data_IF_832699163335
#
_entry.id   IF_832699163335
#
_cell.length_a   1.000
_cell.length_b   1.000
_cell.length_c   1.000
_cell.angle_alpha   90.00
_cell.angle_beta   90.00
_cell.angle_gamma   90.00
#
_symmetry.space_group_name_H-M   'P 1'
#
loop_
_entity.id
_entity.type
_entity.pdbx_description
1 polymer ?
#
# COMPACT_ATOMS: atom_id res chain seq x y z
N UNK A 1 -5.78 0.15 38.48
CA UNK A 1 -6.85 -0.31 37.25
C UNK A 1 -6.32 -0.56 36.16
N UNK A 2 -6.75 -1.84 36.33
CA UNK A 2 -5.68 -2.49 34.93
C UNK A 2 -5.97 -2.44 33.52
N UNK A 3 -5.13 -1.52 32.76
CA UNK A 3 -5.51 -1.68 31.93
C UNK A 3 -5.34 -3.21 30.80
N UNK A 4 -6.20 -4.01 30.19
CA UNK A 4 -6.16 -5.18 29.32
C UNK A 4 -5.16 -5.15 28.52
N UNK A 5 -4.38 -5.77 29.15
CA UNK A 5 -3.19 -6.53 27.85
C UNK A 5 -4.18 -7.03 26.70
N UNK A 6 -4.24 -6.54 25.47
CA UNK A 6 -5.04 -7.75 24.64
C UNK A 6 -3.70 -8.39 24.21
N UNK A 7 -4.25 -9.47 24.17
CA UNK A 7 -3.09 -10.53 24.17
C UNK A 7 -3.02 -10.67 22.91
N UNK A 8 -1.58 -11.55 22.64
CA UNK A 8 -1.62 -11.43 20.86
C UNK A 8 -2.11 -12.81 20.63
N UNK A 9 -3.45 -12.28 20.18
CA UNK A 9 -4.38 -13.81 19.77
C UNK A 9 -3.82 -13.11 18.39
N UNK A 10 -3.69 -14.40 17.53
CA UNK A 10 -3.13 -14.76 16.16
C UNK A 10 -4.52 -13.65 15.47
N UNK A 11 -3.84 -12.24 14.46
CA UNK A 11 -4.82 -11.75 13.79
C UNK A 11 -5.21 -12.47 12.53
N UNK A 12 -6.39 -12.99 12.63
CA UNK A 12 -7.24 -13.95 11.71
C UNK A 12 -6.72 -12.91 10.19
N UNK A 13 -6.67 -13.12 9.26
CA UNK A 13 -5.91 -12.82 8.34
C UNK A 13 -7.27 -12.00 7.68
N UNK A 14 -7.72 -10.72 7.14
CA UNK A 14 -8.82 -10.33 6.94
C UNK A 14 -8.88 -10.55 5.21
N UNK A 15 -10.02 -11.12 4.72
CA UNK A 15 -10.77 -10.89 3.77
C UNK A 15 -11.01 -10.26 2.82
N UNK A 16 -10.88 -10.38 1.41
CA UNK A 16 -10.86 -9.28 0.30
C UNK A 16 -11.94 -8.03 0.44
N UNK A 17 -13.24 -8.86 1.41
CA UNK A 17 -14.17 -8.16 0.82
C UNK A 17 -13.93 -7.30 2.24
N UNK A 18 -13.51 -7.77 3.46
CA UNK A 18 -13.49 -7.40 4.70
C UNK A 18 -12.33 -5.72 4.19
N UNK A 19 -10.97 -5.91 3.43
CA UNK A 19 -10.43 -5.23 2.85
C UNK A 19 -10.80 -3.89 2.48
N UNK A 20 -11.67 -4.40 1.30
CA UNK A 20 -12.76 -3.45 0.33
C UNK A 20 -13.81 -2.35 1.63
N UNK A 21 -14.12 -3.38 2.47
CA UNK A 21 -15.25 -2.62 3.05
C UNK A 21 -14.94 -1.44 4.13
N UNK A 22 -13.30 -1.49 4.64
CA UNK A 22 -12.18 -0.99 5.47
C UNK A 22 -12.44 0.42 4.42
N UNK A 23 -12.10 0.26 2.88
CA UNK A 23 -11.40 1.07 1.95
C UNK A 23 -12.44 1.85 1.52
N UNK A 24 -13.71 1.43 2.00
CA UNK A 24 -14.94 1.78 1.24
C UNK A 24 -15.30 3.27 2.67
N UNK A 25 -15.19 3.16 4.09
CA UNK A 25 -15.43 3.28 4.81
C UNK A 25 -14.49 4.88 5.06
N UNK A 26 -13.26 4.98 4.83
CA UNK A 26 -12.14 5.68 4.63
C UNK A 26 -12.94 6.67 3.91
N UNK A 27 -13.80 6.73 2.80
CA UNK A 27 -14.58 7.77 1.93
C UNK A 27 -13.36 8.72 1.28
N UNK A 28 -12.00 8.12 0.88
CA UNK A 28 -10.84 8.97 0.56
C UNK A 28 -10.21 8.29 -0.82
N UNK A 29 -11.17 7.28 -1.64
CA UNK A 29 -11.26 7.06 -3.01
C UNK A 29 -12.54 7.00 -3.84
N UNK A 30 -12.45 7.23 -5.19
CA UNK A 30 -13.35 7.46 -5.98
C UNK A 30 -14.09 6.05 -6.54
N UNK A 31 -15.35 6.58 -6.56
CA UNK A 31 -15.90 5.05 -6.97
C UNK A 31 -15.40 3.82 -8.17
N UNK A 32 -14.50 4.63 -8.99
CA UNK A 32 -13.46 3.49 -9.47
C UNK A 32 -12.49 3.12 -9.32
N UNK A 33 -12.11 3.64 -8.65
CA UNK A 33 -11.06 3.21 -7.25
C UNK A 33 -11.61 1.66 -6.49
N UNK A 34 -12.68 1.85 -6.36
CA UNK A 34 -13.70 1.33 -4.86
C UNK A 34 -14.28 -0.18 -5.83
N UNK A 35 -14.54 0.40 -7.16
CA UNK A 35 -15.23 -0.83 -7.86
C UNK A 35 -14.73 -1.68 -8.98
N UNK A 36 -13.07 -1.11 -9.09
CA UNK A 36 -12.67 -1.26 -10.09
C UNK A 36 -10.75 -1.83 -9.39
N UNK A 37 -10.28 -0.99 -8.80
CA UNK A 37 -8.56 -0.74 -9.11
C UNK A 37 -8.24 -1.67 -7.36
N UNK A 38 -9.41 -1.29 -6.42
CA UNK A 38 -9.19 -2.32 -5.23
C UNK A 38 -9.49 -3.73 -5.48
N UNK A 39 -10.40 -3.93 -5.72
CA UNK A 39 -10.78 -5.51 -6.06
C UNK A 39 -9.72 -6.36 -6.60
N UNK A 40 -9.34 -5.71 -8.22
CA UNK A 40 -8.21 -6.21 -8.72
C UNK A 40 -7.20 -6.68 -8.10
N UNK A 41 -7.11 -5.32 -7.29
CA UNK A 41 -5.58 -5.52 -6.70
C UNK A 41 -5.40 -6.22 -5.77
N UNK A 42 -6.56 -6.58 -5.12
CA UNK A 42 -6.76 -7.37 -3.47
C UNK A 42 -6.84 -8.39 -3.89
N UNK A 43 -7.44 -8.86 -5.20
CA UNK A 43 -7.33 -10.27 -6.14
C UNK A 43 -5.93 -11.28 -6.90
N UNK A 44 -5.05 -9.64 -6.39
CA UNK A 44 -3.67 -10.36 -7.26
C UNK A 44 -2.66 -10.60 -6.15
N UNK A 45 -2.36 -12.27 -6.05
CA UNK A 45 -1.18 -13.01 -5.25
C UNK A 45 -0.04 -12.49 -5.60
N UNK A 46 0.22 -11.35 -6.62
CA UNK A 46 1.69 -11.30 -7.37
C UNK A 46 2.04 -10.24 -6.31
N UNK A 47 1.57 -9.33 -6.00
CA UNK A 47 1.69 -8.38 -4.90
C UNK A 47 1.83 -8.82 -3.61
N UNK A 48 1.88 -10.46 -3.11
CA UNK A 48 2.16 -10.63 -1.91
C UNK A 48 3.84 -10.81 -1.92
N UNK A 49 4.52 -11.03 -2.80
CA UNK A 49 5.34 -11.49 -3.34
C UNK A 49 6.83 -10.32 -2.53
N UNK A 50 7.63 -10.87 -1.65
CA UNK A 50 8.77 -9.70 -1.62
C UNK A 50 9.71 -9.89 -2.27
N UNK A 51 10.14 -8.86 -2.61
CA UNK A 51 11.60 -8.94 -3.32
C UNK A 51 12.77 -8.74 -1.80
N UNK A 52 13.14 -10.24 -1.46
CA UNK A 52 14.23 -10.26 -0.58
C UNK A 52 15.08 -9.20 -0.32
N UNK A 53 16.11 -8.89 -1.52
CA UNK A 53 17.21 -8.09 -2.09
C UNK A 53 16.86 -6.39 -1.43
N UNK A 54 15.74 -6.10 -1.67
CA UNK A 54 14.93 -4.60 -1.56
C UNK A 54 14.76 -4.62 0.09
N UNK A 55 13.97 -5.91 0.37
CA UNK A 55 13.48 -6.23 1.93
C UNK A 55 14.32 -5.94 3.05
N UNK A 56 15.94 -6.74 2.64
CA UNK A 56 17.02 -6.81 3.33
C UNK A 56 17.79 -5.55 3.85
N UNK A 57 17.35 -4.49 2.94
CA UNK A 57 17.72 -2.93 3.16
C UNK A 57 17.02 -2.24 4.62
N UNK A 58 16.10 -2.81 4.86
CA UNK A 58 15.46 -2.57 6.13
C UNK A 58 15.34 -3.52 7.35
N UNK A 59 16.44 -4.69 7.11
CA UNK A 59 16.64 -5.05 8.14
C UNK A 59 17.42 -5.42 8.88
N UNK A 60 17.65 -5.18 10.20
CA UNK A 60 19.21 -4.71 10.61
C UNK A 60 19.84 -5.96 10.97
N UNK A 61 21.52 -5.63 10.93
CA UNK A 61 21.78 -7.46 10.92
C UNK A 61 22.20 -7.85 9.33
N UNK A 62 21.69 -7.54 8.06
CA UNK A 62 22.16 -7.32 6.79
C UNK A 62 23.09 -7.23 5.72
N UNK A 63 23.50 -7.36 5.57
CA UNK A 63 24.75 -6.91 4.36
C UNK A 63 24.39 -5.43 4.20
N UNK A 64 22.83 -5.43 3.20
CA UNK A 64 22.16 -5.03 2.24
C UNK A 64 21.63 -3.88 3.14
N UNK A 65 21.41 -3.53 4.73
CA UNK A 65 20.84 -2.64 5.57
C UNK A 65 22.04 -1.95 5.54
N UNK A 66 23.33 -2.92 5.80
CA UNK A 66 24.77 -1.85 6.02
C UNK A 66 25.49 -1.15 4.99
N UNK A 67 25.00 -1.41 3.84
CA UNK A 67 24.72 -0.82 2.95
C UNK A 67 24.24 0.22 2.12
N UNK A 68 22.70 0.56 2.36
CA UNK A 68 22.11 1.08 2.60
C UNK A 68 22.01 2.41 3.43
N UNK A 69 22.29 1.96 5.01
CA UNK A 69 22.25 2.67 5.97
C UNK A 69 23.85 3.88 5.83
N UNK A 70 24.91 3.01 5.20
CA UNK A 70 25.83 4.05 4.84
C UNK A 70 26.08 4.72 3.87
N UNK A 71 25.07 4.66 3.05
CA UNK A 71 24.97 5.24 1.81
C UNK A 71 24.12 6.36 1.92
N UNK A 72 22.77 6.10 2.96
CA UNK A 72 22.03 7.16 3.50
C UNK A 72 22.77 8.49 4.20
N UNK A 73 23.76 7.56 5.41
CA UNK A 73 24.53 8.72 5.97
C UNK A 73 25.74 9.65 5.26
N UNK A 74 25.77 9.64 4.19
CA UNK A 74 26.80 9.87 3.24
C UNK A 74 26.06 10.90 2.38
N UNK A 75 25.04 10.62 2.17
CA UNK A 75 24.00 11.65 1.58
C UNK A 75 23.20 13.29 2.43
N UNK A 76 23.64 12.72 4.03
CA UNK A 76 23.37 13.80 4.91
C UNK A 76 21.87 13.17 5.42
N UNK A 77 21.29 12.27 5.29
CA UNK A 77 20.25 11.53 6.23
C UNK A 77 20.99 10.88 7.17
N UNK A 78 19.63 10.50 8.25
CA UNK A 78 20.04 10.00 9.69
C UNK A 78 20.33 8.66 9.47
N UNK A 79 20.03 7.95 8.46
CA UNK A 79 20.21 6.92 8.06
C UNK A 79 19.45 5.96 7.48
N UNK A 80 19.34 4.52 7.28
CA UNK A 80 18.26 3.96 6.63
C UNK A 80 17.09 3.41 7.80
N UNK A 81 15.76 3.54 6.96
CA UNK A 81 14.60 2.90 8.08
C UNK A 81 14.75 1.62 7.97
N UNK A 82 14.29 0.87 9.56
CA UNK A 82 14.38 -0.77 9.46
C UNK A 82 13.54 -0.54 10.74
N UNK A 83 12.98 -2.07 10.29
CA UNK A 83 11.77 -2.47 11.31
C UNK A 83 13.04 -3.18 12.63
N UNK A 84 11.73 -3.33 13.73
CA UNK A 84 12.08 -4.05 15.29
C UNK A 84 12.78 -5.17 14.56
N UNK A 85 13.29 -5.99 15.49
CA UNK A 85 13.34 -7.29 15.21
C UNK A 85 12.02 -8.08 15.25
N UNK A 86 11.60 -7.93 16.27
CA UNK A 86 10.18 -8.38 16.28
C UNK A 86 9.22 -8.62 15.62
N UNK A 87 9.75 -7.68 14.08
CA UNK A 87 8.50 -7.51 13.54
C UNK A 87 8.84 -8.00 12.08
N UNK A 88 8.29 -9.44 11.73
CA UNK A 88 8.30 -10.15 10.74
C UNK A 88 7.40 -9.41 9.30
N UNK A 89 8.34 -9.33 8.54
CA UNK A 89 7.19 -8.66 7.54
C UNK A 89 7.00 -9.56 6.92
N UNK A 90 7.91 -10.43 6.28
CA UNK A 90 7.77 -11.17 4.95
C UNK A 90 6.49 -12.31 5.36
N UNK A 91 5.87 -12.20 6.99
CA UNK A 91 4.81 -12.93 7.26
C UNK A 91 4.02 -11.99 7.63
N UNK A 92 3.68 -10.78 8.20
CA UNK A 92 3.16 -9.53 8.04
C UNK A 92 2.35 -9.24 6.65
N UNK A 93 3.25 -8.97 5.56
CA UNK A 93 2.78 -8.69 4.34
C UNK A 93 1.43 -8.82 3.88
N UNK A 94 0.59 -9.75 4.20
CA UNK A 94 -0.51 -11.15 3.64
C UNK A 94 -1.25 -10.03 4.08
N UNK A 95 -1.25 -9.85 5.73
CA UNK A 95 -2.29 -9.84 6.98
C UNK A 95 -2.59 -7.80 6.48
N UNK A 96 -1.41 -6.73 5.82
CA UNK A 96 -1.41 -5.68 5.98
C UNK A 96 -1.57 -5.36 4.91
N UNK A 97 -0.97 -5.59 3.97
CA UNK A 97 -1.60 -5.25 2.20
C UNK A 97 -3.26 -5.16 1.92
N UNK A 98 -3.49 -4.17 1.50
CA UNK A 98 -4.81 -3.33 1.48
C UNK A 98 -5.67 -3.25 2.45
N UNK A 99 -4.89 -3.03 3.60
CA UNK A 99 -5.54 -2.41 4.44
C UNK A 99 -5.14 -1.03 5.24
N UNK A 100 -4.40 -0.43 3.94
CA UNK A 100 -3.83 1.18 3.80
C UNK A 100 -4.34 1.94 3.11
N UNK A 101 -3.58 2.91 2.77
CA UNK A 101 -3.94 4.26 1.74
C UNK A 101 -3.10 3.81 0.58
N UNK A 102 -4.20 3.63 -0.68
CA UNK A 102 -3.63 2.76 -1.83
C UNK A 102 -3.65 4.20 -2.91
N UNK A 103 -2.16 4.55 -3.19
CA UNK A 103 -2.04 4.96 -4.45
C UNK A 103 -2.09 4.19 -5.88
N UNK A 104 -2.60 4.59 -7.12
CA UNK A 104 -2.42 4.37 -8.24
C UNK A 104 -1.92 4.92 -9.19
N UNK A 105 -1.30 4.41 -10.45
CA UNK A 105 -0.86 5.25 -11.65
C UNK A 105 -2.35 5.72 -12.04
N UNK A 106 -1.55 6.66 -13.43
CA UNK A 106 -2.86 6.06 -14.59
C UNK A 106 -3.07 5.43 -15.17
N UNK A 107 -2.40 4.32 -15.04
CA UNK A 107 -2.93 2.77 -15.57
C UNK A 107 -3.51 1.47 -14.88
N UNK A 108 -3.68 2.67 -13.52
CA UNK A 108 -4.55 1.96 -12.74
C UNK A 108 -3.78 0.57 -11.91
N UNK A 109 -2.42 0.59 -12.11
CA UNK A 109 -1.30 -0.40 -11.31
C UNK A 109 -1.18 0.38 -9.92
N UNK A 110 -1.14 -0.33 -9.30
CA UNK A 110 -0.94 0.05 -7.64
C UNK A 110 0.53 0.72 -7.38
N UNK A 111 0.99 2.05 -7.33
CA UNK A 111 2.37 2.30 -6.76
C UNK A 111 2.99 1.74 -5.17
N UNK A 112 2.32 2.78 -4.45
CA UNK A 112 2.06 2.73 -2.98
C UNK A 112 1.14 2.37 -2.14
N UNK A 113 1.18 1.73 -1.07
CA UNK A 113 0.29 1.92 0.05
C UNK A 113 0.60 2.27 1.32
N UNK A 114 0.29 3.23 1.83
CA UNK A 114 0.69 3.62 3.52
C UNK A 114 -0.24 2.90 4.38
N UNK A 115 0.14 2.18 4.95
CA UNK A 115 -0.60 1.38 6.07
C UNK A 115 -0.27 1.56 7.84
N UNK A 116 -1.17 2.49 8.65
CA UNK A 116 -0.86 2.77 9.97
C UNK A 116 -0.82 0.78 10.31
N UNK A 117 0.21 0.47 11.33
CA UNK A 117 -0.10 -0.43 12.42
C UNK A 117 -0.38 0.07 13.75
N UNK A 118 -1.33 -1.12 14.31
CA UNK A 118 -1.46 -1.05 15.48
C UNK A 118 -0.41 -1.28 16.77
N UNK A 119 0.72 -1.25 16.91
CA UNK A 119 1.89 -1.30 16.86
C UNK A 119 3.14 -0.62 16.35
N UNK A 120 3.80 0.21 17.02
CA UNK A 120 5.28 0.43 16.77
C UNK A 120 5.78 -1.15 16.04
N UNK A 121 6.61 -0.69 14.93
CA UNK A 121 7.20 -1.28 13.90
C UNK A 121 8.44 -1.38 13.29
N UNK A 122 9.31 -0.01 14.23
CA UNK A 122 10.61 0.44 13.63
C UNK A 122 11.05 1.83 13.43
N UNK A 123 12.05 2.18 13.27
CA UNK A 123 12.26 3.55 12.82
C UNK A 123 12.28 3.98 11.47
N UNK A 124 11.44 5.09 11.20
CA UNK A 124 11.60 5.73 9.76
C UNK A 124 11.75 7.28 9.55
N UNK A 125 11.93 8.08 8.91
CA UNK A 125 12.02 9.29 8.27
C UNK A 125 13.88 9.47 8.07
N UNK A 126 13.77 10.47 7.13
CA UNK A 126 15.06 10.75 6.37
C UNK A 126 15.80 11.66 7.23
N UNK A 127 15.32 12.75 7.74
CA UNK A 127 16.16 13.90 8.38
C UNK A 127 16.22 13.48 10.07
N UNK A 128 15.80 12.53 10.10
CA UNK A 128 15.43 11.76 11.98
C UNK A 128 15.13 10.29 11.79
N UNK A 129 15.46 9.64 12.63
CA UNK A 129 14.95 8.23 12.12
C UNK A 129 14.07 8.61 13.45
N UNK A 130 12.99 8.24 13.73
CA UNK A 130 12.07 8.19 14.74
C UNK A 130 10.96 6.59 15.12
N UNK A 131 10.58 6.27 15.90
CA UNK A 131 9.64 5.51 16.50
C UNK A 131 8.62 5.48 15.63
N UNK A 132 8.09 4.46 14.91
CA UNK A 132 6.94 4.45 13.91
C UNK A 132 6.45 3.30 13.86
N UNK A 133 5.04 3.41 13.65
CA UNK A 133 3.61 2.75 13.39
C UNK A 133 3.27 2.48 12.09
N UNK A 134 4.04 3.18 11.14
CA UNK A 134 3.73 3.29 9.78
C UNK A 134 4.70 2.60 8.95
N UNK A 135 4.47 1.63 7.92
CA UNK A 135 4.66 1.27 6.83
C UNK A 135 4.44 1.59 5.67
N UNK A 136 5.27 1.71 4.41
CA UNK A 136 5.16 2.45 3.26
C UNK A 136 5.35 0.80 2.53
N UNK A 137 4.05 0.36 1.75
CA UNK A 137 4.51 -0.72 1.07
C UNK A 137 4.64 -0.50 -0.68
N UNK A 138 5.85 -0.68 -0.98
CA UNK A 138 6.09 -0.17 -2.46
C UNK A 138 5.80 -1.51 -3.42
N UNK A 139 4.83 -0.97 -4.58
CA UNK A 139 4.53 -2.16 -5.28
C UNK A 139 5.16 -2.16 -6.89
N UNK A 140 5.92 -2.72 -7.34
CA UNK A 140 6.76 -2.84 -9.11
C UNK A 140 6.02 -3.89 -9.36
N UNK A 141 6.68 -4.10 -10.94
CA UNK A 141 5.96 -5.32 -11.51
C UNK A 141 6.46 -6.64 -11.43
N UNK A 142 7.93 -6.35 -10.56
CA UNK A 142 8.66 -7.54 -10.67
C UNK A 142 8.61 -8.30 -8.55
N UNK A 143 7.87 -7.10 -8.27
CA UNK A 143 8.04 -7.59 -6.54
C UNK A 143 8.02 -6.58 -5.31
N UNK A 144 7.02 -7.03 -4.51
CA UNK A 144 6.93 -5.73 -3.41
C UNK A 144 7.95 -5.65 -2.77
N UNK A 145 8.03 -4.32 -2.21
CA UNK A 145 8.98 -4.42 -0.34
C UNK A 145 7.98 -3.63 -0.16
N UNK A 146 8.63 -2.92 1.31
CA UNK A 146 8.00 -2.09 2.54
C UNK A 146 9.05 -1.98 3.39
N UNK A 147 8.90 -0.59 3.59
CA UNK A 147 9.73 0.10 5.06
C UNK A 147 8.93 0.75 6.09
N UNK A 148 8.98 1.01 7.21
CA UNK A 148 8.56 1.90 7.96
C UNK A 148 8.97 3.55 7.42
N UNK A 149 8.06 4.44 7.47
CA UNK A 149 8.24 5.92 7.41
C UNK A 149 7.55 6.74 8.56
N UNK A 150 8.02 7.79 8.67
CA UNK A 150 7.36 8.82 9.63
C UNK A 150 5.68 8.69 9.80
N UNK A 151 5.13 8.86 10.36
CA UNK A 151 4.15 8.99 10.96
C UNK A 151 3.30 10.05 10.11
N UNK A 152 4.56 11.56 10.08
CA UNK A 152 3.84 12.14 8.82
C UNK A 152 3.37 11.88 7.72
N UNK A 153 4.15 11.16 6.92
CA UNK A 153 4.19 10.64 5.65
C UNK A 153 2.43 9.68 5.73
N UNK A 154 1.97 9.46 6.53
CA UNK A 154 0.71 8.90 6.55
C UNK A 154 -0.61 10.20 6.29
N UNK A 155 -0.31 11.52 7.54
CA UNK A 155 -1.02 12.48 7.40
C UNK A 155 -0.99 13.23 6.13
N UNK A 156 0.00 13.20 5.40
CA UNK A 156 0.57 13.62 3.53
C UNK A 156 0.03 13.22 3.05
N UNK A 157 -0.16 11.60 2.91
CA UNK A 157 -0.79 10.68 1.88
C UNK A 157 -2.21 10.78 2.11
N UNK A 158 -2.92 11.13 3.26
CA UNK A 158 -4.44 11.30 3.74
C UNK A 158 -4.66 12.54 3.02
N UNK A 159 -4.14 13.38 3.37
CA UNK A 159 -4.62 14.80 3.26
C UNK A 159 -4.45 15.00 1.40
N UNK A 160 -3.70 14.22 0.99
CA UNK A 160 -3.30 14.58 -0.66
C UNK A 160 -4.94 13.56 -1.25
N UNK A 161 -5.30 12.47 -0.42
CA UNK A 161 -6.27 11.75 -1.01
C UNK A 161 -7.84 12.56 -0.71
N UNK A 162 -7.72 13.11 0.59
CA UNK A 162 -9.24 13.58 1.08
C UNK A 162 -9.33 14.98 -0.14
N UNK A 163 -8.09 15.62 -0.43
CA UNK A 163 -8.39 16.53 -1.42
C UNK A 163 -8.39 16.68 -3.08
N UNK A 164 -8.11 15.20 -2.93
CA UNK A 164 -8.33 14.62 -4.70
C UNK A 164 -9.58 14.04 -4.80
N UNK A 165 -10.39 13.70 -3.35
CA UNK A 165 -11.67 13.32 -3.54
C UNK A 165 -12.70 14.35 -3.92
N UNK A 166 -12.42 15.47 -2.83
CA UNK A 166 -13.24 16.86 -2.66
C UNK A 166 -13.38 17.58 -4.10
N UNK A 167 -11.67 17.58 -4.94
CA UNK A 167 -11.93 18.31 -6.05
C UNK A 167 -12.82 17.30 -7.02
N UNK A 168 -12.60 15.91 -7.13
CA UNK A 168 -13.84 15.37 -8.19
C UNK A 168 -15.09 15.44 -7.84
N UNK A 169 -15.71 15.57 -6.33
CA UNK A 169 -17.10 15.70 -5.98
C UNK A 169 -17.36 16.95 -6.35
N UNK A 170 -16.65 18.38 -6.38
CA UNK A 170 -17.35 19.79 -7.08
C UNK A 170 -17.37 20.08 -8.32
N UNK A 171 -16.38 19.04 -9.07
CA UNK A 171 -16.20 19.25 -10.80
C UNK A 171 -17.39 18.09 -11.39
N UNK A 172 -18.14 17.07 -10.62
CA UNK A 172 -19.30 16.49 -10.87
C UNK A 172 -20.77 17.25 -10.75
N UNK A 173 -20.49 18.39 -9.75
CA UNK A 173 -21.34 19.52 -9.29
C UNK A 173 -21.50 20.76 -10.11
N UNK A 174 -20.44 20.88 -11.23
CA UNK A 174 -20.69 22.01 -12.50
C UNK A 174 -20.38 21.60 -13.44
N UNK A 175 -20.92 20.77 -14.08
CA UNK A 175 -22.10 19.80 -15.46
C UNK A 175 -20.80 19.92 -16.36
N UNK A 176 -19.95 19.35 -16.43
CA UNK A 176 -18.75 19.37 -17.33
C UNK A 176 -18.90 18.03 -17.66
N UNK A 177 -19.07 17.63 -19.19
CA UNK A 177 -19.82 16.23 -20.11
C UNK A 177 -19.09 15.07 -19.86
N UNK A 178 -19.81 14.32 -19.55
CA UNK A 178 -19.58 12.59 -19.49
C UNK A 178 -19.00 12.12 -20.24
N UNK A 179 -19.02 12.43 -21.71
CA UNK A 179 -18.08 11.52 -22.96
C UNK A 179 -17.07 11.43 -23.61
N UNK A 180 -16.22 11.88 -22.58
CA UNK A 180 -15.05 11.89 -22.41
C UNK A 180 -14.21 10.21 -21.95
N UNK A 181 -14.67 10.02 -20.25
CA UNK A 181 -14.49 8.94 -19.51
C UNK A 181 -15.35 7.24 -20.31
N UNK A 182 -16.01 7.62 -20.71
CA UNK A 182 -16.79 6.53 -21.30
C UNK A 182 -16.47 5.54 -21.84
N UNK A 183 -15.94 6.08 -23.10
CA UNK A 183 -14.75 5.70 -24.07
C UNK A 183 -13.88 4.63 -23.74
N UNK A 184 -13.10 5.65 -22.28
CA UNK A 184 -11.97 4.64 -21.47
C UNK A 184 -12.07 3.65 -21.06
N UNK A 185 -13.55 3.21 -20.46
CA UNK A 185 -13.96 2.05 -19.53
C UNK A 185 -14.66 0.90 -20.56
N UNK A 186 -14.79 1.12 -21.72
CA UNK A 186 -15.22 0.08 -22.60
C UNK A 186 -13.88 -0.09 -23.33
N UNK A 187 -12.91 0.36 -23.61
CA UNK A 187 -11.02 0.00 -24.38
C UNK A 187 -11.01 -1.15 -22.97
N UNK A 188 -11.32 -0.40 -21.48
CA UNK A 188 -10.06 -1.16 -20.37
C UNK A 188 -10.87 -2.69 -19.85
N UNK A 189 -12.63 -2.44 -20.22
CA UNK A 189 -13.31 -3.64 -20.63
C UNK A 189 -12.86 -4.74 -21.06
N UNK A 190 -12.73 -4.22 -22.15
CA UNK A 190 -12.33 -5.71 -23.64
C UNK A 190 -10.90 -5.93 -22.98
N UNK A 191 -10.05 -5.06 -22.58
CA UNK A 191 -8.98 -5.54 -22.24
C UNK A 191 -8.77 -6.84 -20.86
N UNK A 192 -9.83 -6.64 -19.81
CA UNK A 192 -10.04 -7.40 -18.55
C UNK A 192 -10.66 -8.28 -19.26
N UNK A 193 -12.11 -8.30 -20.30
CA UNK A 193 -12.46 -10.10 -20.88
C UNK A 193 -11.51 -10.83 -21.36
N UNK A 194 -10.57 -10.02 -22.75
CA UNK A 194 -9.26 -11.07 -23.49
C UNK A 194 -8.49 -11.37 -21.82
N UNK A 195 -8.09 -10.67 -20.89
CA UNK A 195 -7.00 -11.78 -19.80
C UNK A 195 -8.28 -12.99 -19.15
N UNK A 196 -9.50 -12.54 -18.89
CA UNK A 196 -10.28 -13.59 -18.55
C UNK A 196 -10.13 -14.92 -19.07
N UNK A 197 -10.70 -14.17 -20.32
CA UNK A 197 -11.08 -15.43 -21.57
C UNK A 197 -9.84 -16.25 -21.84
N UNK A 198 -8.21 -15.74 -21.78
CA UNK A 198 -7.02 -16.63 -21.82
C UNK A 198 -6.87 -17.48 -20.81
N UNK A 199 -6.93 -16.79 -19.16
CA UNK A 199 -6.93 -18.01 -18.27
C UNK A 199 -7.60 -18.98 -18.24
N UNK A 200 -9.17 -18.68 -18.56
CA UNK A 200 -10.26 -20.02 -18.65
C UNK A 200 -9.81 -20.84 -19.58
N UNK A 201 -8.85 -20.64 -20.75
CA UNK A 201 -8.61 -21.75 -21.42
C UNK A 201 -7.10 -22.67 -21.47
N UNK A 202 -6.56 -22.06 -20.30
CA UNK A 202 -5.31 -22.87 -19.90
C UNK A 202 -5.02 -23.82 -18.77
N UNK A 203 -7.07 -23.89 -18.40
CA UNK A 203 -7.11 -25.29 -17.72
C UNK A 203 -7.96 -26.14 -18.29
N UNK A 204 -7.41 -27.03 -19.38
CA UNK A 204 -7.42 -28.06 -20.00
C UNK A 204 -6.19 -28.86 -20.59
#
# INVERSE_FOLDING_TARGET
>A
MNKGYLDSQSRKTQTAEEKLHLARQRGVYSEYELDVLIPAFLLNKEYDKINREKQNRHIVGTYEYKQADTKSKRMGFAGSAFFDSDFDIFKEIKNIRGTGLLDFNSNGLPLEEIVKCHRTIGYGGSNKLIRTDVISIRYSKTETHAFPVAPADYMKVLDRKEKTCIGLTTRHATGVSRTGFVHNIQSFLGKIKKIFYFFSRMRL
#
